data_IF_846369842750
#
_entry.id   IF_846369842750
#
_cell.length_a   1.000
_cell.length_b   1.000
_cell.length_c   1.000
_cell.angle_alpha   90.00
_cell.angle_beta   90.00
_cell.angle_gamma   90.00
#
_symmetry.space_group_name_H-M   'P 1'
#
loop_
_entity.id
_entity.type
_entity.pdbx_description
1 polymer ?
#
# COMPACT_ATOMS: atom_id res chain seq x y z
N UNK A 1 -26.68 10.49 -1.11
CA UNK A 1 -26.49 9.02 -0.85
C UNK A 1 -24.86 9.03 -1.00
N UNK A 2 -23.45 8.39 -0.20
CA UNK A 2 -22.54 7.78 -0.94
C UNK A 2 -22.35 6.70 -0.78
N UNK A 3 -21.55 6.14 -2.41
CA UNK A 3 -21.06 4.81 -2.93
C UNK A 3 -20.28 4.57 -3.29
N UNK A 4 -19.48 3.64 -2.71
CA UNK A 4 -17.95 3.43 -3.00
C UNK A 4 -18.15 1.70 -3.87
N UNK A 5 -17.83 1.93 -5.34
CA UNK A 5 -17.63 1.38 -5.86
C UNK A 5 -16.09 0.33 -6.05
N UNK A 6 -15.61 -1.04 -6.14
CA UNK A 6 -14.77 -1.95 -5.80
C UNK A 6 -14.71 -2.82 -6.35
N UNK A 7 -13.43 -2.58 -7.45
CA UNK A 7 -13.52 -4.10 -8.37
C UNK A 7 -11.50 -4.57 -7.90
N UNK A 8 -11.10 -5.52 -8.18
CA UNK A 8 -9.55 -5.93 -8.33
C UNK A 8 -9.06 -5.19 -10.00
N UNK A 9 -10.05 -4.94 -10.96
CA UNK A 9 -9.33 -4.45 -12.65
C UNK A 9 -10.17 -3.07 -12.75
N UNK A 10 -9.70 -2.53 -13.32
CA UNK A 10 -10.53 -1.07 -13.95
C UNK A 10 -11.65 -1.94 -14.62
N UNK A 11 -11.57 -2.68 -15.55
CA UNK A 11 -12.69 -3.20 -16.58
C UNK A 11 -13.96 -3.67 -15.49
N UNK A 12 -13.34 -4.40 -14.92
CA UNK A 12 -14.60 -5.16 -13.83
C UNK A 12 -14.99 -3.90 -12.65
N UNK A 13 -14.42 -2.87 -12.41
CA UNK A 13 -14.66 -2.23 -12.20
C UNK A 13 -16.06 -0.60 -12.78
N UNK A 14 -15.81 -0.50 -14.13
CA UNK A 14 -16.86 -0.78 -14.82
C UNK A 14 -17.82 -1.52 -15.28
N UNK A 15 -17.82 -2.63 -15.46
CA UNK A 15 -18.93 -3.22 -15.34
C UNK A 15 -19.63 -3.18 -14.15
N UNK A 16 -19.32 -3.43 -13.00
CA UNK A 16 -19.95 -2.83 -10.99
C UNK A 16 -21.04 -1.90 -11.66
N UNK A 17 -19.91 -0.50 -11.98
CA UNK A 17 -20.42 0.76 -11.73
C UNK A 17 -21.45 0.98 -13.21
N UNK A 18 -21.73 -0.21 -14.14
CA UNK A 18 -22.77 -0.28 -14.92
C UNK A 18 -24.27 -0.55 -13.97
N UNK A 19 -24.41 -1.45 -13.39
CA UNK A 19 -24.72 -1.77 -12.57
C UNK A 19 -26.07 -1.01 -11.46
N UNK A 20 -24.72 -0.18 -10.83
CA UNK A 20 -24.82 0.59 -9.88
C UNK A 20 -25.80 2.03 -10.47
N UNK A 21 -25.13 2.15 -11.85
CA UNK A 21 -26.29 3.44 -12.20
C UNK A 21 -27.11 3.00 -12.82
N UNK A 22 -27.98 1.51 -13.08
CA UNK A 22 -29.13 0.83 -13.36
C UNK A 22 -29.82 0.56 -11.70
N UNK A 23 -29.53 0.65 -11.17
CA UNK A 23 -30.11 0.00 -9.65
C UNK A 23 -30.32 2.03 -9.02
N UNK A 24 -29.77 3.00 -9.43
CA UNK A 24 -30.09 3.98 -8.95
C UNK A 24 -31.02 4.55 -9.99
N UNK A 25 -31.28 4.44 -11.23
CA UNK A 25 -32.89 4.77 -12.32
C UNK A 25 -33.75 4.16 -11.85
N UNK A 26 -33.82 2.24 -11.40
CA UNK A 26 -34.70 1.93 -11.14
C UNK A 26 -35.62 2.28 -9.69
N UNK A 27 -34.52 2.13 -8.48
CA UNK A 27 -35.17 3.20 -7.47
C UNK A 27 -35.33 4.79 -7.51
N UNK A 28 -35.41 4.80 -8.23
CA UNK A 28 -35.81 6.66 -8.49
C UNK A 28 -37.32 6.45 -9.85
N UNK A 29 -37.22 5.77 -10.66
CA UNK A 29 -38.31 4.91 -11.10
C UNK A 29 -39.61 4.64 -9.68
N UNK A 30 -39.31 3.63 -9.02
CA UNK A 30 -40.28 2.88 -8.17
C UNK A 30 -40.42 4.45 -6.77
N UNK A 31 -39.98 5.11 -6.62
CA UNK A 31 -40.02 6.40 -6.41
C UNK A 31 -41.26 7.62 -6.29
N UNK A 32 -40.80 7.24 -7.91
CA UNK A 32 -41.25 8.72 -8.96
C UNK A 32 -40.65 9.91 -8.17
N UNK A 33 -39.38 9.97 -8.28
CA UNK A 33 -38.33 10.41 -8.07
C UNK A 33 -36.95 11.12 -9.45
N UNK A 34 -37.03 12.09 -9.47
CA UNK A 34 -35.38 12.50 -9.87
C UNK A 34 -34.43 12.21 -9.39
N UNK A 35 -33.25 12.06 -10.02
CA UNK A 35 -32.00 11.32 -9.78
C UNK A 35 -30.76 11.97 -10.23
N UNK A 36 -29.71 12.42 -9.48
CA UNK A 36 -28.39 12.68 -10.44
C UNK A 36 -27.10 11.99 -9.86
N UNK A 37 -26.54 11.24 -11.01
CA UNK A 37 -25.23 10.46 -10.42
C UNK A 37 -24.27 11.53 -10.19
N UNK A 38 -22.74 12.01 -9.73
CA UNK A 38 -22.22 12.82 -9.85
C UNK A 38 -20.75 11.86 -9.22
N UNK A 39 -20.28 11.24 -10.40
CA UNK A 39 -18.52 10.49 -10.10
C UNK A 39 -17.93 11.54 -9.44
N UNK A 40 -17.42 11.45 -8.22
CA UNK A 40 -16.32 12.26 -7.87
C UNK A 40 -14.77 11.73 -7.95
N UNK A 41 -14.49 10.44 -8.31
CA UNK A 41 -13.49 9.89 -8.35
C UNK A 41 -13.32 8.47 -8.96
N UNK A 42 -12.39 7.85 -9.59
CA UNK A 42 -12.15 6.64 -9.76
C UNK A 42 -10.71 6.51 -10.40
N UNK A 43 -10.16 5.78 -10.02
CA UNK A 43 -8.57 5.04 -10.01
C UNK A 43 -8.36 3.98 -10.61
N UNK A 44 -7.18 3.73 -11.27
CA UNK A 44 -6.91 2.24 -11.95
C UNK A 44 -6.22 1.37 -10.89
N UNK A 45 -5.78 0.05 -11.30
CA UNK A 45 -5.05 -0.82 -10.25
C UNK A 45 -3.49 -0.28 -10.68
N UNK A 46 -2.73 -0.82 -9.44
CA UNK A 46 -1.05 -0.43 -9.72
C UNK A 46 -0.58 -1.49 -11.02
N UNK A 47 -0.09 -1.53 -12.14
CA UNK A 47 0.77 -1.89 -12.42
C UNK A 47 2.02 -2.50 -12.03
N UNK A 48 2.21 -3.20 -11.54
CA UNK A 48 3.30 -3.96 -10.98
C UNK A 48 4.56 -4.18 -12.10
N UNK A 49 5.50 -3.41 -11.40
CA UNK A 49 6.70 -3.18 -12.50
C UNK A 49 7.59 -4.18 -11.34
N UNK A 50 7.91 -5.49 -12.04
CA UNK A 50 8.40 -7.07 -11.09
C UNK A 50 10.14 -6.39 -11.49
N UNK A 51 10.36 -6.15 -12.84
CA UNK A 51 12.05 -5.43 -13.17
C UNK A 51 11.98 -4.35 -11.43
N UNK A 52 11.61 -3.64 -11.27
CA UNK A 52 12.14 -2.73 -10.36
C UNK A 52 11.67 -3.47 -9.49
N UNK A 53 10.78 -4.03 -8.92
CA UNK A 53 10.90 -4.90 -7.41
C UNK A 53 12.15 -5.77 -7.21
N UNK A 54 12.25 -6.29 -7.79
CA UNK A 54 13.80 -7.37 -7.99
C UNK A 54 14.81 -6.11 -8.11
N UNK A 55 15.24 -5.09 -8.54
CA UNK A 55 15.84 -4.20 -7.82
C UNK A 55 15.82 -3.98 -7.03
N UNK A 56 15.31 -3.05 -6.52
CA UNK A 56 14.66 -2.60 -4.93
C UNK A 56 14.85 -4.05 -3.99
N UNK A 57 14.23 -4.98 -4.43
CA UNK A 57 14.17 -6.49 -3.48
C UNK A 57 15.77 -6.41 -2.71
N UNK A 58 16.59 -6.76 -4.29
CA UNK A 58 18.37 -6.62 -3.69
C UNK A 58 18.89 -6.00 -3.20
N UNK A 59 18.52 -4.87 -2.85
CA UNK A 59 18.86 -3.71 -2.06
C UNK A 59 18.31 -3.81 -0.82
N UNK A 60 17.37 -3.90 -0.75
CA UNK A 60 16.51 -4.36 0.67
C UNK A 60 17.40 -5.35 1.22
N UNK A 61 17.27 -6.44 0.79
CA UNK A 61 18.48 -7.38 0.94
C UNK A 61 19.80 -7.07 1.68
N UNK A 62 20.66 -6.29 0.46
CA UNK A 62 21.69 -5.56 0.89
C UNK A 62 22.09 -5.21 2.27
N UNK A 63 20.98 -3.95 2.16
CA UNK A 63 21.03 -3.29 3.32
C UNK A 63 20.29 -3.90 4.84
N UNK A 64 19.79 -5.26 4.79
CA UNK A 64 19.04 -5.61 5.69
C UNK A 64 18.31 -5.70 6.53
N UNK A 65 17.57 -6.58 7.89
CA UNK A 65 16.79 -5.62 8.36
C UNK A 65 16.93 -4.86 9.46
N UNK A 66 15.89 -4.11 10.21
CA UNK A 66 16.26 -3.19 11.16
C UNK A 66 16.25 -3.93 12.25
N UNK A 67 17.15 -3.07 13.18
CA UNK A 67 17.33 -3.87 14.62
C UNK A 67 16.67 -2.77 15.75
N UNK A 68 15.62 -3.25 16.63
CA UNK A 68 15.16 -2.49 17.39
C UNK A 68 15.84 -3.08 18.86
N UNK A 69 16.05 -2.30 19.99
CA UNK A 69 16.26 -2.17 21.17
C UNK A 69 15.14 -2.98 22.08
N UNK A 70 15.48 -3.47 23.09
CA UNK A 70 14.33 -3.80 24.38
C UNK A 70 13.04 -2.65 24.57
N UNK A 71 13.66 -1.56 24.61
CA UNK A 71 12.69 -0.46 25.06
C UNK A 71 11.72 -0.49 23.53
N UNK A 72 12.05 -0.76 22.69
CA UNK A 72 11.51 -0.30 21.05
C UNK A 72 10.30 -1.62 21.43
N UNK A 73 11.02 -3.19 21.72
CA UNK A 73 10.01 -4.49 21.94
C UNK A 73 9.27 -4.06 22.52
N UNK A 74 9.14 -3.36 24.53
CA UNK A 74 8.25 -3.35 25.18
C UNK A 74 7.60 -2.14 24.81
N UNK A 75 7.89 -0.91 24.07
CA UNK A 75 6.63 -0.22 23.43
C UNK A 75 5.89 -0.75 22.54
N UNK A 76 6.52 -1.72 21.53
CA UNK A 76 5.68 -2.40 20.77
C UNK A 76 4.83 -3.28 21.27
N UNK A 77 5.09 -3.65 22.38
CA UNK A 77 4.01 -4.72 22.71
C UNK A 77 2.98 -4.40 23.73
N UNK A 78 3.37 -2.95 24.27
CA UNK A 78 2.15 -1.76 24.68
C UNK A 78 1.64 -1.51 23.65
N UNK A 79 1.45 -1.25 22.56
CA UNK A 79 0.88 -0.74 21.07
C UNK A 79 0.16 -2.08 21.11
N UNK A 80 0.31 -2.97 20.42
CA UNK A 80 -0.47 -4.62 20.32
C UNK A 80 -1.84 -4.67 22.26
N UNK A 81 -1.11 -4.30 23.12
CA UNK A 81 -1.63 -4.69 24.24
C UNK A 81 -3.26 -3.91 23.87
N UNK A 82 -2.75 -2.68 24.13
CA UNK A 82 -3.95 -1.32 24.03
C UNK A 82 -4.26 -1.65 22.49
N UNK A 83 -4.18 -2.36 21.55
CA UNK A 83 -5.01 -2.46 20.19
C UNK A 83 -5.84 -4.27 20.72
N UNK A 84 -5.77 -4.28 21.47
CA UNK A 84 -6.33 -5.59 21.41
C UNK A 84 -5.40 -6.43 20.79
N UNK A 85 -3.90 -7.05 20.65
CA UNK A 85 -3.38 -8.06 19.88
C UNK A 85 -2.26 -8.54 20.38
N UNK A 86 -1.67 -9.47 20.14
CA UNK A 86 -0.94 -10.51 20.82
C UNK A 86 0.15 -9.47 21.04
N UNK A 87 1.23 -9.77 21.80
CA UNK A 87 2.29 -8.96 22.52
C UNK A 87 3.38 -9.72 22.11
N UNK A 88 3.66 -9.67 20.61
CA UNK A 88 4.82 -10.45 19.89
C UNK A 88 6.14 -9.20 19.67
N UNK A 89 5.66 -7.89 19.84
CA UNK A 89 6.64 -7.31 19.44
C UNK A 89 7.10 -6.82 18.22
N UNK A 90 8.28 -6.42 17.84
CA UNK A 90 8.24 -6.07 16.31
C UNK A 90 9.15 -7.00 16.01
N UNK A 91 8.45 -7.29 14.57
CA UNK A 91 9.64 -8.36 13.78
C UNK A 91 10.33 -7.30 12.99
N UNK A 92 11.46 -7.59 12.54
CA UNK A 92 12.95 -7.20 11.71
C UNK A 92 12.88 -8.47 10.62
N UNK A 93 12.21 -8.72 9.89
CA UNK A 93 12.04 -9.64 8.82
C UNK A 93 12.46 -8.89 7.20
N UNK A 94 13.19 -9.37 6.74
CA UNK A 94 13.06 -9.19 5.40
C UNK A 94 12.19 -10.41 4.90
N UNK A 95 10.74 -9.97 3.91
CA UNK A 95 10.00 -11.07 3.63
C UNK A 95 10.63 -10.99 1.95
N UNK A 96 10.49 -12.49 1.13
CA UNK A 96 10.77 -12.35 -0.20
C UNK A 96 9.72 -11.78 -1.04
N UNK A 97 10.14 -11.61 -2.01
CA UNK A 97 9.32 -10.73 -2.95
C UNK A 97 7.98 -11.54 -3.28
N UNK A 98 7.19 -11.13 -3.13
CA UNK A 98 5.69 -11.91 -3.21
C UNK A 98 5.50 -11.66 -4.84
N UNK A 99 4.93 -12.64 -4.98
CA UNK A 99 4.36 -12.93 -6.77
C UNK A 99 3.12 -12.28 -6.41
N UNK A 100 2.97 -11.28 -7.32
CA UNK A 100 1.67 -10.22 -8.33
C UNK A 100 0.45 -11.01 -7.68
N UNK A 101 -0.75 -11.36 -7.00
CA UNK A 101 -1.89 -11.78 -6.69
C UNK A 101 -2.59 -11.64 -8.37
N UNK A 102 -3.41 -12.52 -8.29
CA UNK A 102 -4.30 -12.66 -9.77
C UNK A 102 -5.63 -11.74 -9.40
N UNK A 103 -6.00 -12.03 -8.07
CA UNK A 103 -7.27 -10.76 -7.36
C UNK A 103 -6.48 -9.69 -6.23
N UNK A 104 -6.05 -8.66 -6.39
CA UNK A 104 -5.11 -8.06 -5.44
C UNK A 104 -6.20 -7.78 -4.43
N UNK A 105 -6.13 -8.12 -3.00
CA UNK A 105 -6.98 -7.69 -1.59
C UNK A 105 -6.55 -6.64 -1.39
N UNK A 106 -7.04 -5.48 -0.48
CA UNK A 106 -6.87 -4.43 -0.23
C UNK A 106 -7.42 -2.69 -0.44
N UNK A 107 -6.73 -1.92 0.32
CA UNK A 107 -6.96 -0.58 -0.03
C UNK A 107 -6.72 0.13 -1.46
N UNK A 108 -7.50 0.93 -2.01
CA UNK A 108 -7.63 1.59 -3.13
C UNK A 108 -6.04 2.71 -2.92
N UNK A 109 -5.35 3.50 -4.31
CA UNK A 109 -4.44 4.34 -4.48
C UNK A 109 -4.70 5.34 -5.85
N UNK A 110 -4.58 6.29 -5.48
CA UNK A 110 -3.82 7.19 -6.66
C UNK A 110 -2.48 7.01 -7.36
N UNK A 111 -1.88 6.10 -7.10
CA UNK A 111 -0.48 5.96 -7.41
C UNK A 111 -0.98 4.34 -8.51
N UNK A 112 -2.24 4.04 -8.71
CA UNK A 112 -2.65 3.08 -10.12
C UNK A 112 -2.50 4.03 -11.20
N UNK A 113 -3.43 5.25 -11.34
CA UNK A 113 -3.21 6.52 -12.35
C UNK A 113 -1.84 6.36 -12.73
N UNK A 114 -0.76 6.97 -11.50
CA UNK A 114 0.49 7.38 -11.94
C UNK A 114 1.47 6.32 -12.75
N UNK A 115 1.06 4.81 -12.79
CA UNK A 115 1.73 3.62 -12.73
C UNK A 115 1.42 2.92 -14.30
N UNK A 116 0.21 4.04 -14.80
CA UNK A 116 0.16 3.58 -16.35
C UNK A 116 0.61 4.78 -17.33
N UNK A 117 0.97 5.89 -16.56
CA UNK A 117 1.91 7.01 -17.19
C UNK A 117 3.59 6.84 -16.89
N UNK A 118 3.83 6.42 -15.88
CA UNK A 118 5.35 6.30 -15.49
C UNK A 118 5.55 4.52 -15.05
N UNK A 119 6.63 4.14 -14.95
CA UNK A 119 7.27 2.96 -14.29
C UNK A 119 7.30 3.23 -12.89
N UNK A 120 6.56 2.87 -11.64
CA UNK A 120 6.48 2.49 -10.62
C UNK A 120 7.11 1.63 -9.76
N UNK A 121 8.07 1.72 -9.08
CA UNK A 121 8.55 0.73 -7.82
C UNK A 121 7.96 1.16 -6.44
N UNK A 122 7.44 -0.01 -5.74
CA UNK A 122 7.12 0.90 -4.52
C UNK A 122 7.70 -0.35 -3.39
N UNK A 123 7.92 0.02 -2.30
CA UNK A 123 8.69 -0.16 -1.08
C UNK A 123 7.81 -0.63 0.23
N UNK A 124 7.62 -1.39 1.31
CA UNK A 124 7.13 -1.40 2.37
C UNK A 124 8.15 -1.66 3.18
N UNK A 125 7.99 -0.25 4.46
CA UNK A 125 9.06 -0.91 5.88
C UNK A 125 8.28 -0.62 6.65
N UNK A 126 8.82 -1.61 7.97
CA UNK A 126 8.61 -1.65 9.30
C UNK A 126 8.56 -0.56 9.89
N UNK A 127 7.42 0.04 10.25
CA UNK A 127 6.97 1.36 10.43
C UNK A 127 5.66 1.50 12.26
N UNK A 128 5.48 0.05 12.38
CA UNK A 128 4.69 -0.53 13.67
C UNK A 128 4.87 -2.17 13.73
N UNK A 129 4.52 -2.40 14.95
CA UNK A 129 4.65 -3.54 15.14
C UNK A 129 3.55 -4.53 14.35
N UNK A 130 3.30 -5.89 14.25
CA UNK A 130 2.41 -6.65 13.41
C UNK A 130 1.33 -6.49 14.12
N UNK A 131 0.05 -6.30 12.99
CA UNK A 131 -1.36 -6.22 13.83
C UNK A 131 -1.64 -5.12 14.19
N UNK A 132 -1.12 -4.30 14.33
CA UNK A 132 -1.24 -2.29 14.14
C UNK A 132 -2.18 -2.25 13.05
N UNK A 133 -3.51 -1.68 13.42
CA UNK A 133 -4.22 -1.66 12.45
C UNK A 133 -4.44 -0.82 12.28
N UNK A 134 -4.32 -0.33 10.39
CA UNK A 134 -3.75 1.00 9.55
C UNK A 134 -5.19 1.91 9.89
N UNK A 135 -4.66 3.15 9.71
CA UNK A 135 -6.03 4.46 9.39
C UNK A 135 -6.22 4.06 11.23
N UNK A 136 -5.40 4.45 12.01
CA UNK A 136 -6.24 4.45 13.41
C UNK A 136 -4.80 5.29 14.31
N UNK A 137 -5.46 5.39 15.34
CA UNK A 137 -3.70 6.18 16.24
C UNK A 137 -3.22 5.95 16.36
N UNK A 138 -2.59 4.12 16.51
CA UNK A 138 -1.61 3.28 16.96
C UNK A 138 -0.60 3.55 16.03
N UNK A 139 -1.41 3.88 14.51
CA UNK A 139 -0.48 3.89 13.44
C UNK A 139 0.92 5.31 13.85
N UNK A 140 -0.67 6.27 14.40
CA UNK A 140 0.59 7.71 14.95
C UNK A 140 1.06 7.65 15.67
N UNK A 141 0.57 7.08 16.71
CA UNK A 141 1.61 6.81 18.18
C UNK A 141 3.04 5.89 17.98
N UNK A 142 2.98 5.15 16.77
CA UNK A 142 4.13 4.35 16.22
C UNK A 142 5.10 5.55 15.41
N UNK A 143 4.77 6.25 14.20
CA UNK A 143 5.08 7.20 13.50
C UNK A 143 6.03 8.25 14.10
N UNK A 144 5.27 8.52 15.05
CA UNK A 144 6.13 9.58 15.86
C UNK A 144 7.20 9.23 16.39
N UNK A 145 7.44 8.19 16.65
CA UNK A 145 8.41 7.14 17.94
C UNK A 145 10.19 6.81 17.07
N UNK A 146 10.76 5.84 17.55
CA UNK A 146 11.48 5.65 16.97
C UNK A 146 11.65 4.32 16.68
N UNK A 147 10.82 3.59 16.21
CA UNK A 147 10.62 2.51 15.20
C UNK A 147 9.84 3.34 14.03
N UNK A 148 9.11 4.56 14.29
CA UNK A 148 8.75 5.17 12.62
C UNK A 148 9.82 5.38 12.32
N UNK A 149 10.80 6.10 13.12
CA UNK A 149 11.66 7.05 12.17
C UNK A 149 12.65 5.86 12.02
N UNK A 150 12.99 4.63 12.24
CA UNK A 150 14.36 3.64 11.96
C UNK A 150 13.27 3.60 11.16
N UNK A 151 12.14 3.00 10.57
CA UNK A 151 11.62 2.59 9.05
C UNK A 151 11.87 3.39 7.87
N UNK A 152 11.07 4.86 8.48
CA UNK A 152 11.19 5.75 7.08
C UNK A 152 13.18 5.98 6.86
N UNK A 153 14.13 5.89 7.77
CA UNK A 153 15.54 6.14 7.55
C UNK A 153 15.76 4.70 6.87
N UNK A 154 15.44 3.59 7.15
CA UNK A 154 15.74 2.27 6.23
C UNK A 154 14.92 2.68 5.01
N UNK A 155 13.45 3.25 4.75
CA UNK A 155 12.85 2.89 3.59
C UNK A 155 13.85 3.94 2.37
N UNK A 156 13.98 5.36 3.14
CA UNK A 156 15.16 6.46 2.29
C UNK A 156 16.38 5.55 1.82
N UNK A 157 17.22 4.83 2.84
CA UNK A 157 17.96 4.58 2.04
C UNK A 157 17.99 3.25 0.66
N UNK A 158 17.14 2.16 1.34
CA UNK A 158 17.09 1.81 -0.41
C UNK A 158 16.38 2.38 -1.37
N UNK A 159 15.46 3.11 -0.93
CA UNK A 159 15.27 4.10 -2.58
C UNK A 159 17.02 4.45 -2.89
N UNK A 160 17.25 5.57 -1.99
CA UNK A 160 18.72 6.11 -2.55
C UNK A 160 19.60 4.80 -3.19
N UNK A 161 19.57 3.90 -2.98
CA UNK A 161 20.44 2.81 -3.35
C UNK A 161 19.67 2.21 -4.81
N UNK A 162 18.27 2.00 -4.54
CA UNK A 162 17.75 1.74 -6.21
C UNK A 162 18.13 3.00 -7.17
N UNK A 163 17.87 4.13 -6.70
CA UNK A 163 17.96 5.37 -7.74
C UNK A 163 19.53 5.16 -7.86
N UNK A 164 20.28 5.06 -6.92
CA UNK A 164 21.85 4.96 -7.68
C UNK A 164 22.10 3.42 -8.71
N UNK A 165 21.29 2.32 -8.64
CA UNK A 165 21.59 1.51 -9.80
C UNK A 165 20.73 2.02 -10.71
N UNK A 166 19.53 2.71 -10.70
CA UNK A 166 19.07 3.10 -12.21
C UNK A 166 20.03 3.92 -12.83
N UNK A 167 20.73 5.07 -12.15
CA UNK A 167 21.54 6.32 -12.89
C UNK A 167 22.45 5.49 -13.38
N UNK A 168 23.58 4.12 -12.76
CA UNK A 168 24.29 3.59 -13.20
C UNK A 168 24.62 2.31 -14.12
N UNK A 169 23.05 1.99 -14.73
CA UNK A 169 22.64 1.08 -15.26
C UNK A 169 21.86 1.10 -15.91
N UNK A 170 21.53 2.14 -17.54
CA UNK A 170 20.89 2.21 -18.44
C UNK A 170 19.76 1.33 -18.91
N UNK A 171 20.80 -0.09 -18.86
CA UNK A 171 19.76 -1.24 -19.13
C UNK A 171 18.51 -1.65 -18.27
N UNK A 172 18.96 -1.50 -16.85
CA UNK A 172 17.83 -1.50 -15.77
C UNK A 172 16.87 -0.36 -16.08
N UNK A 173 17.03 0.84 -16.62
CA UNK A 173 16.35 1.67 -16.94
C UNK A 173 15.05 1.23 -17.97
N UNK A 174 16.05 0.87 -18.95
CA UNK A 174 15.22 -0.16 -20.52
C UNK A 174 14.18 -0.75 -20.26
N UNK A 175 14.61 -1.60 -18.85
CA UNK A 175 13.71 -3.09 -18.65
C UNK A 175 12.39 -2.72 -17.34
N UNK A 176 12.11 -1.10 -17.26
CA UNK A 176 11.67 -0.74 -16.36
C UNK A 176 10.94 -0.33 -17.01
#
# INVERSE_FOLDING_TARGET
>A
MWTRVRDGKRDGLVEVWKQVEKIAEGAAMMANVDYKITLISGVHEVLVNETGAKAMQKNLEALGAISYTEEEQDYAKKIQEATGKPQVGIESIISPLEKTAEFPMGGSTDVGDVSYVVPVIRLRATTAPKGTPWHSWAVVACGGMSIGHKGMRHASKILAMTMVDLYKDPKLVSDI
#
